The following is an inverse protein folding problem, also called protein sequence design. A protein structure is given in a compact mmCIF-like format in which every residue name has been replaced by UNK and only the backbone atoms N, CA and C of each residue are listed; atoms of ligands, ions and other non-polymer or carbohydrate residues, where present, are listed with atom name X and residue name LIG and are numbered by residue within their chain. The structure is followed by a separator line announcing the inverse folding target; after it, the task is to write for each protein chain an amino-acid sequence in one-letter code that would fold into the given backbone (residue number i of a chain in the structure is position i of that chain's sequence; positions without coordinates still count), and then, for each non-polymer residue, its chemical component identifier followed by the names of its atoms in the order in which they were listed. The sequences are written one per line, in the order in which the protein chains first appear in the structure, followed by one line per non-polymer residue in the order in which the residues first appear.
data_IF_851073670980
#
_entry.id   IF_851073670980
#
_cell.length_a   1.000
_cell.length_b   1.000
_cell.length_c   1.000
_cell.angle_alpha   90.00
_cell.angle_beta   90.00
_cell.angle_gamma   90.00
#
_symmetry.space_group_name_H-M   'P 1'
#
loop_
_entity.id
_entity.type
_entity.pdbx_description
1 polymer ?
#
# COMPACT_ATOMS: atom_id res chain seq x y z
N UNK A 1 -10.04 -3.90 -3.98
CA UNK A 1 -9.87 -4.63 -3.50
C UNK A 1 -8.32 -4.32 -2.90
N UNK A 2 -7.28 -3.65 -3.47
CA UNK A 2 -6.15 -3.01 -2.86
C UNK A 2 -6.37 -1.93 -2.04
N UNK A 3 -7.18 -0.88 -2.92
CA UNK A 3 -7.11 0.62 -2.12
C UNK A 3 -8.26 0.26 -0.96
N UNK A 4 -9.14 -0.32 -0.83
CA UNK A 4 -9.90 -0.80 0.37
C UNK A 4 -9.29 -1.48 1.57
N UNK A 5 -8.13 -2.08 1.20
CA UNK A 5 -7.38 -2.27 2.15
C UNK A 5 -6.40 -1.61 2.84
N UNK A 6 -5.70 -0.73 1.83
CA UNK A 6 -4.87 0.85 2.25
C UNK A 6 -5.52 1.73 3.32
N UNK A 7 -7.34 1.77 2.95
CA UNK A 7 -7.88 2.49 3.36
C UNK A 7 -8.10 2.63 5.00
N UNK A 8 -8.39 1.03 5.20
CA UNK A 8 -8.63 0.26 6.20
C UNK A 8 -7.26 0.44 7.23
N UNK A 9 -5.65 0.15 6.34
CA UNK A 9 -5.06 0.40 7.51
C UNK A 9 -4.46 1.61 8.02
N UNK A 10 -5.33 3.11 6.88
CA UNK A 10 -4.91 4.43 7.13
C UNK A 10 -5.90 4.83 7.92
N UNK A 11 -7.06 4.07 8.25
CA UNK A 11 -8.06 4.36 8.91
C UNK A 11 -8.27 4.98 10.53
N UNK A 12 -8.36 6.38 10.75
CA UNK A 12 -7.83 7.18 11.87
C UNK A 12 -6.40 7.62 11.70
N UNK A 13 -5.55 7.49 10.90
CA UNK A 13 -4.54 8.06 10.91
C UNK A 13 -4.41 9.74 10.32
N UNK A 14 -3.62 10.69 11.36
CA UNK A 14 -3.62 12.14 10.18
C UNK A 14 -2.70 11.97 9.10
N UNK A 15 -3.26 10.78 8.24
CA UNK A 15 -2.82 10.63 6.75
C UNK A 15 -3.84 11.17 5.74
N UNK A 16 -3.18 12.50 4.90
CA UNK A 16 -4.01 13.37 3.77
C UNK A 16 -4.59 12.01 3.55
N UNK A 17 -6.04 12.22 2.69
CA UNK A 17 -6.44 11.67 1.30
C UNK A 17 -5.37 11.56 -0.06
N UNK A 18 -5.01 12.86 -0.44
CA UNK A 18 -4.11 13.04 -1.31
C UNK A 18 -3.00 12.44 -0.80
N UNK A 19 -1.72 11.83 0.01
CA UNK A 19 -0.83 11.01 0.70
C UNK A 19 -1.06 9.52 0.05
N UNK A 20 -2.64 9.29 0.05
CA UNK A 20 -2.78 7.87 0.24
C UNK A 20 -3.20 8.01 -1.42
N UNK A 21 -3.58 8.83 -2.30
CA UNK A 21 -4.04 8.89 -3.17
C UNK A 21 -2.51 8.74 -4.05
N UNK A 22 -1.61 9.63 -3.74
CA UNK A 22 -0.39 10.00 -4.56
C UNK A 22 0.68 8.38 -4.03
N UNK A 23 0.17 8.10 -3.10
CA UNK A 23 1.08 6.61 -2.41
C UNK A 23 0.59 5.28 -3.72
N UNK A 24 -0.89 5.70 -3.81
CA UNK A 24 -1.59 4.81 -4.67
C UNK A 24 -0.92 5.13 -6.37
N UNK A 25 -0.71 5.83 -6.70
CA UNK A 25 -0.09 6.24 -7.96
C UNK A 25 1.33 5.95 -8.09
N UNK A 26 2.11 6.29 -7.23
CA UNK A 26 3.17 5.57 -7.04
C UNK A 26 3.28 4.13 -7.27
N UNK A 27 2.86 3.38 -6.66
CA UNK A 27 2.84 2.46 -6.52
C UNK A 27 2.22 1.94 -7.94
N UNK A 28 1.29 2.33 -8.43
CA UNK A 28 0.71 2.19 -9.95
C UNK A 28 1.86 2.47 -11.59
N UNK A 29 2.54 3.76 -11.05
CA UNK A 29 3.64 3.97 -11.73
C UNK A 29 5.00 3.15 -11.50
N UNK A 30 5.15 2.48 -10.57
CA UNK A 30 6.49 1.33 -10.57
C UNK A 30 6.25 0.37 -11.29
N UNK A 31 5.06 -0.47 -10.27
CA UNK A 31 4.41 -1.31 -10.96
C UNK A 31 4.63 -1.43 -12.83
N UNK A 32 3.87 -0.31 -13.47
CA UNK A 32 3.90 0.11 -14.73
C UNK A 32 5.37 -0.30 -15.00
N UNK A 33 6.58 0.66 -14.49
CA UNK A 33 7.93 0.81 -14.73
C UNK A 33 8.28 -0.77 -15.02
N UNK A 34 7.78 -1.67 -13.53
CA UNK A 34 8.24 -2.98 -13.86
C UNK A 34 8.11 -3.96 -15.42
N UNK A 35 7.61 -3.39 -15.94
CA UNK A 35 7.12 -4.00 -17.37
C UNK A 35 6.22 -5.65 -16.88
N UNK A 36 5.77 -5.94 -15.81
CA UNK A 36 5.59 -6.81 -15.60
C UNK A 36 4.24 -6.70 -16.43
N UNK A 37 3.73 -8.15 -17.66
CA UNK A 37 2.23 -8.45 -18.04
C UNK A 37 1.41 -8.92 -16.79
N UNK A 38 1.56 -9.26 -15.86
CA UNK A 38 0.71 -10.12 -14.68
C UNK A 38 1.57 -9.31 -13.11
N UNK A 39 1.27 -8.56 -12.39
CA UNK A 39 1.46 -8.24 -11.03
C UNK A 39 0.71 -9.48 -10.06
N UNK A 40 1.81 -9.92 -9.53
CA UNK A 40 1.30 -10.37 -7.94
C UNK A 40 0.55 -9.71 -7.19
N UNK A 41 -0.38 -10.09 -6.53
CA UNK A 41 -0.97 -9.00 -5.34
C UNK A 41 0.00 -8.93 -3.89
N UNK A 42 1.13 -9.91 -4.08
CA UNK A 42 1.68 -9.83 -3.21
C UNK A 42 3.26 -8.71 -3.44
N UNK A 43 3.36 -8.42 -4.87
CA UNK A 43 4.08 -7.60 -4.89
C UNK A 43 3.68 -6.14 -4.99
N UNK A 44 2.62 -5.84 -4.81
CA UNK A 44 1.94 -4.42 -4.78
C UNK A 44 1.96 -4.51 -3.16
N UNK A 45 1.31 -5.67 -2.53
CA UNK A 45 1.41 -5.24 -0.71
C UNK A 45 2.76 -5.01 -0.39
N UNK A 46 3.82 -5.48 -1.13
CA UNK A 46 5.29 -5.06 -0.54
C UNK A 46 5.50 -3.35 -0.90
N UNK A 47 5.49 -3.08 -1.94
CA UNK A 47 5.10 -1.99 -2.10
C UNK A 47 4.15 -1.18 -1.88
N UNK A 48 3.33 -1.28 -1.23
CA UNK A 48 2.27 -0.56 -0.48
C UNK A 48 2.95 -0.27 1.17
N UNK A 49 3.71 -1.42 1.80
CA UNK A 49 4.13 -1.92 2.82
C UNK A 49 5.36 -0.66 2.86
N UNK A 50 6.24 -0.77 1.88
CA UNK A 50 7.82 0.18 1.91
C UNK A 50 7.18 1.32 2.02
N UNK A 51 6.08 1.95 1.26
CA UNK A 51 6.14 3.52 1.23
C UNK A 51 4.99 3.52 2.46
N UNK A 52 4.49 2.70 2.97
CA UNK A 52 3.90 3.37 4.34
C UNK A 52 4.66 3.31 5.58
N UNK A 53 5.87 2.73 5.34
CA UNK A 53 6.79 2.59 6.68
C UNK A 53 7.54 4.22 6.73
N UNK A 54 7.29 4.51 4.85
CA UNK A 54 7.98 5.71 5.50
C UNK A 54 7.01 7.01 5.64
N UNK A 55 5.90 6.76 5.49
CA UNK A 55 4.73 7.58 5.84
C UNK A 55 4.46 7.76 7.14
N UNK A 56 4.31 6.40 7.55
CA UNK A 56 3.16 6.25 9.27
C UNK A 56 3.81 4.88 9.34
N UNK A 57 4.83 4.91 10.43
CA UNK A 57 4.87 3.18 10.74
C UNK A 57 3.81 2.54 11.52
N UNK A 58 3.32 2.99 12.07
CA UNK A 58 1.48 2.15 12.71
C UNK A 58 0.66 1.80 11.32
N UNK A 59 0.74 2.77 10.52
CA UNK A 59 -0.01 2.76 9.30
C UNK A 59 0.26 1.24 8.16
N UNK A 60 2.15 1.15 8.24
CA UNK A 60 2.03 0.10 8.08
C UNK A 60 2.41 -1.56 9.21
N UNK A 61 2.37 -1.12 9.95
CA UNK A 61 2.65 -2.38 11.00
C UNK A 61 0.64 -3.09 10.91
N UNK A 62 -0.22 -1.98 10.77
CA UNK A 62 -1.53 -2.47 10.88
C UNK A 62 -1.82 -2.71 9.58
N UNK A 63 -1.10 -2.58 8.15
CA UNK A 63 -1.44 -3.16 6.83
C UNK A 63 -0.73 -4.25 6.72
N UNK A 64 0.38 -4.18 7.44
CA UNK A 64 1.07 -5.83 7.58
C UNK A 64 0.56 -7.06 8.21
N UNK A 65 -0.16 -6.42 8.88
CA UNK A 65 -0.37 -7.26 10.18
C UNK A 65 -2.14 -8.00 8.75
N UNK A 66 -3.47 -7.15 8.56
CA UNK A 66 -3.95 -7.67 7.58
C UNK A 66 -3.32 -8.50 6.31
N UNK A 67 -2.33 -7.25 5.49
CA UNK A 67 -1.18 -8.39 4.74
C UNK A 67 -0.84 -9.87 5.05
N UNK A 68 -0.41 -9.91 6.36
CA UNK A 68 0.34 -11.60 6.50
C UNK A 68 -0.80 -12.13 7.07
N UNK A 69 -2.29 -11.58 7.55
CA UNK A 69 -3.08 -12.67 7.50
C UNK A 69 -4.51 -13.31 6.19
N UNK A 70 -3.73 -12.99 4.77
CA UNK A 70 -4.38 -13.10 3.72
C UNK A 70 -3.15 -13.48 2.76
N UNK A 71 -2.06 -13.56 3.29
CA UNK A 71 -0.90 -14.27 2.21
C UNK A 71 -1.04 -15.51 2.47
#
# INVERSE_FOLDING_TARGET
KVLQGILKACEKRPISMAALEELAAAVERELTQSGEREVSSSAIGELVMDHLKEIDAVAYVRFASVYRQFA
#
